data_IF_162056344607
#
_entry.id   IF_162056344607
#
_cell.length_a   1.000
_cell.length_b   1.000
_cell.length_c   1.000
_cell.angle_alpha   90.00
_cell.angle_beta   90.00
_cell.angle_gamma   90.00
#
_symmetry.space_group_name_H-M   'P 1'
#
loop_
_entity.id
_entity.type
_entity.pdbx_description
1 polymer ?
#
# COMPACT_ATOMS: atom_id res chain seq x y z
N UNK A 1 -35.64 41.23 8.45
CA UNK A 1 -35.05 40.24 9.45
C UNK A 1 -34.87 38.61 8.69
N UNK A 2 -33.80 38.38 8.52
CA UNK A 2 -33.02 37.33 7.19
C UNK A 2 -32.75 36.63 8.44
N UNK A 3 -33.57 35.15 8.63
CA UNK A 3 -33.06 34.08 9.04
C UNK A 3 -31.74 33.72 8.25
N UNK A 4 -30.55 33.44 8.30
CA UNK A 4 -29.42 32.64 7.73
C UNK A 4 -29.92 31.54 7.99
N UNK A 5 -30.12 30.92 6.77
CA UNK A 5 -29.90 29.16 7.06
C UNK A 5 -28.41 28.71 6.85
N UNK A 6 -28.29 27.66 8.42
CA UNK A 6 -27.22 26.92 9.03
C UNK A 6 -26.97 26.23 7.81
N UNK A 7 -26.62 26.79 7.07
CA UNK A 7 -26.09 25.40 5.39
C UNK A 7 -25.18 24.57 5.89
N UNK A 8 -25.72 23.15 6.44
CA UNK A 8 -24.62 22.07 7.16
C UNK A 8 -24.49 21.69 5.35
N UNK A 9 -22.65 22.15 5.19
CA UNK A 9 -22.11 21.58 4.01
C UNK A 9 -21.84 20.25 4.41
N UNK A 10 -22.58 19.28 3.52
CA UNK A 10 -21.85 18.03 3.46
C UNK A 10 -20.24 17.68 3.27
N UNK A 11 -19.59 17.58 4.57
CA UNK A 11 -18.48 17.26 4.45
C UNK A 11 -17.77 16.46 3.53
N UNK A 12 -17.02 17.07 2.82
CA UNK A 12 -16.65 16.27 1.59
C UNK A 12 -15.96 14.93 1.46
N UNK A 13 -16.59 14.35 0.87
CA UNK A 13 -15.99 12.63 1.03
C UNK A 13 -14.49 12.61 1.24
N UNK A 14 -13.67 13.32 0.64
CA UNK A 14 -12.49 13.44 0.68
C UNK A 14 -12.11 13.69 2.04
N UNK A 15 -12.31 14.76 2.80
CA UNK A 15 -12.16 15.14 3.86
C UNK A 15 -12.68 13.97 5.48
N UNK A 16 -13.80 13.37 4.57
CA UNK A 16 -13.42 12.34 6.21
C UNK A 16 -12.76 11.20 5.51
N UNK A 17 -12.10 10.51 4.09
CA UNK A 17 -11.15 10.18 4.03
C UNK A 17 -9.67 10.41 4.28
N UNK A 18 -9.34 11.33 4.52
CA UNK A 18 -8.25 12.24 4.95
C UNK A 18 -7.99 12.11 6.21
N UNK A 19 -9.30 12.57 7.23
CA UNK A 19 -9.34 11.90 8.87
C UNK A 19 -9.10 10.87 9.04
N UNK A 20 -9.56 10.13 7.84
CA UNK A 20 -9.49 7.96 8.40
C UNK A 20 -8.43 7.87 8.49
N UNK A 21 -7.16 8.61 7.60
CA UNK A 21 -5.90 8.18 7.00
C UNK A 21 -5.44 9.20 8.19
N UNK A 22 -5.50 10.73 8.72
CA UNK A 22 -5.02 10.67 9.53
C UNK A 22 -5.23 10.42 11.31
N UNK A 23 -6.46 10.10 11.27
CA UNK A 23 -6.29 9.17 12.63
C UNK A 23 -5.93 8.04 12.74
N UNK A 24 -5.35 7.64 11.84
CA UNK A 24 -4.55 5.82 12.09
C UNK A 24 -3.40 6.25 12.53
N UNK A 25 -3.01 7.45 11.43
CA UNK A 25 -1.18 7.35 11.83
C UNK A 25 -0.45 5.82 11.35
N UNK A 26 -1.11 4.59 10.99
CA UNK A 26 -0.62 3.76 10.88
C UNK A 26 0.83 3.55 10.09
N UNK A 27 1.71 3.06 11.16
CA UNK A 27 2.86 2.52 10.53
C UNK A 27 3.02 1.08 11.14
N UNK A 28 3.67 0.15 9.94
CA UNK A 28 3.00 -1.24 9.46
C UNK A 28 4.36 -1.93 8.38
N UNK A 29 4.25 -3.25 9.09
CA UNK A 29 5.31 -4.12 8.25
C UNK A 29 4.93 -3.99 7.00
N UNK A 30 5.84 -4.06 5.93
CA UNK A 30 5.09 -4.31 4.38
C UNK A 30 6.31 -4.68 3.52
N UNK A 31 5.76 -5.74 2.74
CA UNK A 31 6.93 -6.49 1.77
C UNK A 31 6.89 -5.88 -0.03
N UNK A 32 7.80 -5.12 -0.11
CA UNK A 32 7.73 -4.21 -1.29
C UNK A 32 8.64 -5.55 -2.32
N UNK A 33 7.58 -6.03 -3.31
CA UNK A 33 8.02 -6.97 -4.12
C UNK A 33 8.46 -6.50 -5.42
N UNK A 34 7.87 -5.63 -6.46
CA UNK A 34 8.57 -5.33 -7.89
C UNK A 34 7.42 -3.87 -7.96
N UNK A 35 8.25 -3.34 -8.85
CA UNK A 35 7.52 -2.40 -9.84
C UNK A 35 6.76 -2.81 -11.09
N UNK A 36 5.50 -2.56 -11.28
CA UNK A 36 5.01 -2.89 -12.21
C UNK A 36 3.75 -1.83 -12.77
N UNK A 37 3.64 -2.45 -14.50
CA UNK A 37 3.27 -1.71 -15.66
C UNK A 37 1.89 -1.51 -15.08
N UNK A 38 0.78 -0.67 -15.21
CA UNK A 38 -0.52 -0.56 -14.77
C UNK A 38 -1.28 -0.34 -16.24
N UNK A 39 -1.60 -1.41 -17.32
CA UNK A 39 -2.15 -0.86 -18.75
C UNK A 39 -3.44 0.09 -18.68
N UNK A 40 -4.48 -0.97 -17.96
CA UNK A 40 -5.78 -0.32 -18.53
C UNK A 40 -6.33 0.87 -17.44
N UNK A 41 -6.07 1.29 -16.16
CA UNK A 41 -6.39 2.08 -15.41
C UNK A 41 -6.10 3.36 -15.27
N UNK A 42 -4.56 3.16 -15.71
CA UNK A 42 -3.78 4.37 -15.44
C UNK A 42 -2.35 3.97 -15.32
N UNK A 43 -1.96 4.40 -16.83
CA UNK A 43 -0.76 4.21 -17.94
C UNK A 43 0.62 4.22 -17.36
N UNK A 44 0.99 4.06 -16.07
CA UNK A 44 1.77 4.11 -15.27
C UNK A 44 2.66 2.80 -14.38
N UNK A 45 3.76 2.97 -14.13
CA UNK A 45 4.62 1.88 -13.42
C UNK A 45 3.64 2.46 -12.02
N UNK A 46 3.90 1.43 -11.19
CA UNK A 46 3.33 1.30 -9.64
C UNK A 46 4.10 0.57 -8.94
N UNK A 47 4.20 0.55 -7.63
CA UNK A 47 5.39 0.09 -6.99
C UNK A 47 4.19 -0.76 -5.93
N UNK A 48 4.38 -2.46 -5.93
CA UNK A 48 3.34 -3.61 -4.97
C UNK A 48 3.93 -3.59 -3.67
N UNK A 49 3.36 -3.11 -3.05
CA UNK A 49 3.64 -3.41 -1.23
C UNK A 49 2.79 -4.41 -0.35
N UNK A 50 2.86 -5.34 -0.44
CA UNK A 50 2.48 -6.67 0.24
C UNK A 50 2.01 -6.50 1.47
N UNK A 51 1.02 -5.97 2.62
CA UNK A 51 1.10 -5.52 3.90
C UNK A 51 1.14 -7.03 4.87
N UNK A 52 1.90 -7.14 5.30
CA UNK A 52 2.20 -8.04 6.36
C UNK A 52 0.87 -8.39 7.32
N UNK A 53 0.48 -9.80 7.22
CA UNK A 53 -0.78 -10.49 7.90
C UNK A 53 -1.29 -10.43 9.27
N UNK A 54 -0.20 -9.85 10.21
CA UNK A 54 0.00 -9.12 11.44
C UNK A 54 -0.79 -7.87 11.73
N UNK A 55 -0.35 -7.17 10.82
CA UNK A 55 -1.32 -5.61 10.69
C UNK A 55 -2.35 -5.85 10.56
N UNK A 56 -3.52 -6.38 11.31
CA UNK A 56 -4.49 -6.92 11.30
C UNK A 56 -5.42 -4.80 11.80
N UNK A 57 -4.51 -3.99 12.38
CA UNK A 57 -5.22 -2.57 12.63
C UNK A 57 -5.47 -2.20 10.73
N UNK A 58 -4.11 -1.90 10.14
CA UNK A 58 -3.70 -1.82 8.93
C UNK A 58 -4.93 -1.73 7.97
N UNK A 59 -5.06 -3.19 8.07
CA UNK A 59 -6.03 -4.10 7.17
C UNK A 59 -7.68 -3.89 7.63
N UNK A 60 -7.92 -3.30 8.87
CA UNK A 60 -9.57 -2.81 8.95
C UNK A 60 -9.20 -1.37 8.27
N UNK A 61 -8.32 -0.85 8.52
CA UNK A 61 -8.49 1.06 8.08
C UNK A 61 -8.32 0.96 6.43
N UNK A 62 -8.48 0.07 5.49
CA UNK A 62 -7.75 0.01 4.30
C UNK A 62 -9.24 -0.41 3.75
N UNK A 63 -9.99 -1.69 4.78
CA UNK A 63 -10.79 -2.02 4.22
C UNK A 63 -12.03 -1.51 4.37
N UNK A 64 -12.10 -0.23 5.75
CA UNK A 64 -12.76 0.81 5.69
C UNK A 64 -12.53 1.75 4.92
N UNK A 65 -12.07 2.55 4.32
CA UNK A 65 -11.04 3.47 3.27
C UNK A 65 -11.75 2.45 1.59
N UNK A 66 -11.86 1.58 1.92
CA UNK A 66 -12.27 0.80 0.77
C UNK A 66 -13.93 1.03 0.29
N UNK A 67 -14.89 0.76 1.58
CA UNK A 67 -16.15 1.12 1.45
C UNK A 67 -16.50 2.11 1.13
N UNK A 68 -15.93 3.34 2.13
CA UNK A 68 -16.02 4.73 2.26
C UNK A 68 -15.58 4.89 0.17
N UNK A 69 -14.86 4.16 -0.18
CA UNK A 69 -14.34 4.80 -1.94
C UNK A 69 -15.53 4.24 -2.52
N UNK A 70 -15.93 3.27 -2.12
CA UNK A 70 -16.97 2.46 -3.42
C UNK A 70 -18.86 3.30 -2.90
N UNK A 71 -19.05 3.32 -2.00
CA UNK A 71 -19.72 4.32 -1.81
C UNK A 71 -20.23 5.75 -2.39
N UNK A 72 -18.95 6.53 -1.49
CA UNK A 72 -19.12 7.84 -2.43
C UNK A 72 -18.47 8.29 -3.39
N UNK A 73 -17.87 7.30 -4.06
CA UNK A 73 -17.30 7.46 -5.55
C UNK A 73 -17.28 6.89 -6.77
N UNK A 74 -17.91 5.42 -6.65
CA UNK A 74 -18.63 4.46 -6.63
C UNK A 74 -17.75 3.34 -7.13
N UNK A 75 -17.78 2.28 -7.99
CA UNK A 75 -17.15 0.79 -8.22
C UNK A 75 -15.92 1.34 -9.68
N UNK A 76 -16.09 2.44 -10.57
CA UNK A 76 -15.52 3.16 -10.92
C UNK A 76 -13.78 3.79 -11.18
N UNK A 77 -13.74 3.79 -9.44
CA UNK A 77 -12.65 5.22 -9.00
C UNK A 77 -11.53 4.02 -8.76
N UNK A 78 -10.83 4.38 -9.28
CA UNK A 78 -9.51 3.43 -9.23
C UNK A 78 -8.67 3.27 -7.79
N UNK A 79 -8.97 2.59 -6.57
CA UNK A 79 -8.04 2.90 -5.23
C UNK A 79 -7.31 1.33 -5.44
N UNK A 80 -5.91 2.28 -5.46
CA UNK A 80 -4.47 1.23 -4.94
C UNK A 80 -4.38 0.13 -3.82
N UNK A 81 -5.72 -0.61 -4.00
CA UNK A 81 -5.66 -1.54 -2.57
C UNK A 81 -6.02 -2.69 -3.41
N UNK A 82 -5.51 -3.41 -3.87
CA UNK A 82 -6.48 -5.21 -4.07
C UNK A 82 -6.08 -5.85 -2.90
N UNK A 83 -6.73 -7.70 -2.83
CA UNK A 83 -6.67 -8.32 -2.00
C UNK A 83 -6.30 -9.78 -3.07
N UNK A 84 -5.43 -10.61 -2.52
CA UNK A 84 -5.38 -12.18 -3.15
C UNK A 84 -6.37 -12.68 -2.15
N UNK A 85 -7.00 -13.94 -2.99
CA UNK A 85 -8.04 -14.22 -2.26
C UNK A 85 -7.39 -15.99 -2.42
N UNK A 86 -7.56 -17.23 -1.44
CA UNK A 86 -7.66 -18.70 -1.97
C UNK A 86 -8.37 -18.99 -1.42
N UNK A 87 -9.07 -19.89 -1.81
CA UNK A 87 -10.53 -20.49 -1.06
C UNK A 87 -11.13 -19.72 -0.18
N UNK A 88 -11.71 -18.32 -1.12
CA UNK A 88 -13.01 -17.50 -0.76
C UNK A 88 -12.31 -16.94 0.64
N UNK A 89 -10.97 -16.67 1.33
CA UNK A 89 -10.49 -15.93 2.26
C UNK A 89 -9.17 -15.25 1.59
N UNK A 90 -9.71 -13.75 2.39
CA UNK A 90 -8.05 -12.96 2.09
C UNK A 90 -6.91 -13.08 2.59
N UNK A 91 -6.00 -13.57 1.75
CA UNK A 91 -4.58 -14.20 2.23
C UNK A 91 -3.57 -12.85 2.64
N UNK A 92 -3.94 -11.93 1.87
CA UNK A 92 -3.12 -10.72 2.03
C UNK A 92 -3.66 -9.24 1.16
N UNK A 93 -3.18 -8.33 1.28
CA UNK A 93 -3.56 -6.65 1.33
C UNK A 93 -2.15 -6.13 -0.04
N UNK A 94 -2.43 -5.77 -1.15
CA UNK A 94 -1.44 -5.10 -1.90
C UNK A 94 -1.75 -3.86 -1.78
N UNK A 95 -0.49 -2.79 -2.07
CA UNK A 95 -1.04 -1.50 -2.07
C UNK A 95 0.11 -1.10 -3.21
N UNK A 96 -0.72 -0.50 -4.51
CA UNK A 96 -0.57 0.43 -5.14
C UNK A 96 -0.15 1.56 -5.18
N UNK A 97 0.78 1.82 -5.37
CA UNK A 97 2.30 3.27 -4.65
C UNK A 97 2.63 3.58 -5.98
N UNK A 98 3.25 4.65 -5.69
CA UNK A 98 4.74 5.44 -5.88
C UNK A 98 5.59 5.51 -4.85
N UNK A 99 7.09 4.78 -4.89
CA UNK A 99 7.95 4.61 -3.79
C UNK A 99 9.17 5.31 -4.56
N UNK A 100 10.14 6.21 -3.60
CA UNK A 100 11.43 6.99 -4.17
C UNK A 100 12.60 5.51 -3.82
N UNK A 101 13.22 5.08 -4.75
CA UNK A 101 13.96 4.34 -4.29
C UNK A 101 14.28 3.63 -3.29
N UNK A 102 12.92 2.54 -2.95
CA UNK A 102 13.55 1.52 -2.10
C UNK A 102 13.31 0.02 -2.13
N UNK A 103 14.67 -0.48 -1.37
CA UNK A 103 15.32 -1.94 -1.98
C UNK A 103 13.84 -3.21 -1.98
N UNK A 104 13.80 -3.99 -2.87
CA UNK A 104 13.04 -5.09 -2.80
C UNK A 104 13.11 -5.56 -1.44
N UNK A 105 12.16 -5.94 -0.23
CA UNK A 105 12.63 -6.74 0.49
C UNK A 105 11.13 -6.33 1.80
N UNK A 106 11.68 -6.68 2.85
CA UNK A 106 10.33 -6.49 3.65
C UNK A 106 10.83 -4.94 4.71
N UNK A 107 10.13 -4.14 4.45
CA UNK A 107 10.26 -2.68 5.24
C UNK A 107 9.06 -2.26 6.28
N UNK A 108 9.38 -1.13 7.07
CA UNK A 108 8.10 -0.02 7.32
C UNK A 108 8.34 1.01 6.91
N UNK A 109 6.53 0.90 6.70
CA UNK A 109 6.04 1.93 5.83
C UNK A 109 5.54 2.62 6.82
N UNK A 110 4.82 3.78 6.37
CA UNK A 110 3.56 4.72 7.10
C UNK A 110 2.87 5.45 6.20
N UNK A 111 1.17 4.92 6.05
CA UNK A 111 0.28 5.96 5.54
C UNK A 111 0.19 7.60 5.54
N UNK A 112 0.41 8.11 4.82
CA UNK A 112 0.55 9.78 4.92
C UNK A 112 -0.52 10.50 4.61
N UNK A 113 -1.50 10.02 3.25
CA UNK A 113 -2.34 10.84 3.12
C UNK A 113 -2.83 9.95 1.68
N UNK A 114 -3.84 10.41 1.15
CA UNK A 114 -4.76 10.20 0.10
C UNK A 114 -4.48 11.31 -0.99
N UNK A 115 -4.41 10.76 -2.32
CA UNK A 115 -4.26 12.17 -3.40
C UNK A 115 -5.09 11.49 -4.03
N UNK A 116 -6.20 12.04 -4.51
CA UNK A 116 -7.26 11.89 -5.36
C UNK A 116 -7.29 12.75 -6.76
N UNK A 117 -6.50 11.92 -7.71
CA UNK A 117 -7.03 12.93 -9.25
C UNK A 117 -8.36 12.06 -9.95
N UNK A 118 -8.31 12.31 -11.13
CA UNK A 118 -9.91 12.57 -11.69
C UNK A 118 -10.58 11.08 -11.74
N UNK A 119 -9.69 10.36 -12.40
CA UNK A 119 -9.96 8.74 -12.12
C UNK A 119 -9.86 7.93 -10.81
N UNK A 120 -8.51 8.13 -10.29
CA UNK A 120 -7.72 7.74 -9.31
C UNK A 120 -7.96 8.22 -7.60
N UNK A 121 -7.94 7.27 -7.00
CA UNK A 121 -7.44 8.21 -5.54
C UNK A 121 -6.38 7.02 -5.27
N UNK A 122 -4.89 7.23 -4.82
CA UNK A 122 -3.81 6.75 -4.82
C UNK A 122 -3.24 6.80 -2.89
N UNK A 123 -3.00 5.61 -2.19
CA UNK A 123 -2.36 5.60 -1.26
C UNK A 123 -0.81 6.51 -0.84
N UNK A 124 -0.50 7.78 -0.30
CA UNK A 124 0.99 7.98 -0.64
C UNK A 124 1.22 7.26 0.84
N UNK A 125 2.30 6.34 0.89
CA UNK A 125 3.31 5.79 1.46
C UNK A 125 4.87 6.51 2.00
N UNK A 126 5.35 6.87 3.00
CA UNK A 126 6.52 7.18 3.50
C UNK A 126 7.01 5.81 3.94
N UNK A 127 8.29 5.48 3.14
CA UNK A 127 9.54 4.58 3.27
C UNK A 127 10.17 5.11 4.83
N UNK A 128 10.30 4.38 5.86
CA UNK A 128 10.67 4.64 6.89
C UNK A 128 12.05 4.34 7.23
N UNK A 129 12.41 2.75 6.82
CA UNK A 129 13.55 2.03 7.46
C UNK A 129 12.94 0.45 6.87
N UNK A 130 14.68 -0.53 6.87
CA UNK A 130 14.14 -1.86 6.88
C UNK A 130 13.63 -2.29 7.64
N UNK A 131 12.95 -3.12 7.74
CA UNK A 131 12.49 -4.02 8.58
C UNK A 131 13.44 -5.38 9.16
N UNK A 132 13.88 -5.60 10.40
CA UNK A 132 15.08 -5.86 11.02
C UNK A 132 14.71 -7.20 11.59
N UNK A 133 14.53 -8.10 10.98
CA UNK A 133 13.34 -9.22 11.30
C UNK A 133 14.68 -10.10 12.44
N UNK A 134 14.56 -10.38 13.45
CA UNK A 134 15.12 -11.68 13.70
C UNK A 134 15.43 -12.86 13.66
N UNK A 135 15.79 -12.52 12.18
CA UNK A 135 16.57 -13.52 11.82
C UNK A 135 18.37 -13.22 11.03
N UNK A 136 19.04 -13.60 11.89
CA UNK A 136 19.28 -15.33 12.36
C UNK A 136 18.54 -16.37 11.27
N UNK A 137 19.43 -16.18 10.42
CA UNK A 137 19.75 -17.63 9.59
C UNK A 137 20.21 -16.89 8.06
N UNK A 138 21.27 -17.17 7.80
CA UNK A 138 21.98 -17.99 6.40
C UNK A 138 21.83 -17.14 4.97
N UNK A 139 22.51 -15.87 4.89
CA UNK A 139 22.73 -15.27 3.48
C UNK A 139 24.20 -15.16 3.64
N UNK A 140 24.96 -15.44 4.68
CA UNK A 140 26.20 -16.17 4.72
C UNK A 140 26.62 -17.30 5.06
N UNK A 141 25.33 -18.72 4.23
CA UNK A 141 26.74 -19.75 4.15
C UNK A 141 27.60 -19.59 2.66
N UNK A 142 28.94 -18.75 3.26
CA UNK A 142 29.77 -19.05 1.98
C UNK A 142 30.63 -20.40 2.06
N UNK A 143 29.46 -21.07 1.22
CA UNK A 143 29.87 -22.65 1.37
C UNK A 143 29.34 -23.12 0.05
N UNK A 144 29.35 -21.99 -1.13
CA UNK A 144 29.42 -21.93 -2.61
C UNK A 144 30.72 -22.38 -2.83
N UNK A 145 31.16 -23.63 -2.73
CA UNK A 145 31.80 -24.26 -3.68
C UNK A 145 31.67 -23.84 -4.89
N UNK A 146 32.58 -22.53 -5.62
CA UNK A 146 32.70 -22.55 -6.93
C UNK A 146 33.29 -23.52 -7.45
N UNK A 147 32.83 -24.28 -8.12
CA UNK A 147 33.89 -24.71 -9.16
C UNK A 147 34.41 -24.67 -9.69
N UNK A 148 35.85 -24.63 -9.40
CA UNK A 148 37.13 -24.09 -10.19
C UNK A 148 36.84 -24.03 -11.50
N UNK A 149 37.43 -22.97 -11.98
CA UNK A 149 37.02 -22.61 -13.61
C UNK A 149 38.11 -22.93 -14.24
N UNK A 150 37.90 -24.85 -14.79
CA UNK A 150 38.92 -25.13 -15.94
C UNK A 150 38.79 -24.26 -17.47
N UNK A 151 40.22 -23.60 -17.26
CA UNK A 151 40.82 -22.64 -18.32
C UNK A 151 41.67 -23.81 -19.11
N UNK A 152 41.06 -24.71 -19.87
CA UNK A 152 41.55 -24.95 -21.16
C UNK A 152 41.91 -23.52 -22.35
N UNK A 153 43.19 -24.07 -21.73
CA UNK A 153 44.39 -23.56 -23.10
C UNK A 153 43.99 -23.95 -24.33
#
# INVERSE_FOLDING_TARGET
>A
MESSGFSDEPSSPMAKLTSMIRQSKKVFVGTYTERRYVEKTIPEYRDIVTIDKDESEVIKCLQDIQRVVRTEFGEEKWLGITCNMVDNEIVNYNLWVELNQVPIGKHWFQIRSLKMNQNTIQLQLKYLRPYEGRNNDSYLNVSAEFPPFDYKE
#
